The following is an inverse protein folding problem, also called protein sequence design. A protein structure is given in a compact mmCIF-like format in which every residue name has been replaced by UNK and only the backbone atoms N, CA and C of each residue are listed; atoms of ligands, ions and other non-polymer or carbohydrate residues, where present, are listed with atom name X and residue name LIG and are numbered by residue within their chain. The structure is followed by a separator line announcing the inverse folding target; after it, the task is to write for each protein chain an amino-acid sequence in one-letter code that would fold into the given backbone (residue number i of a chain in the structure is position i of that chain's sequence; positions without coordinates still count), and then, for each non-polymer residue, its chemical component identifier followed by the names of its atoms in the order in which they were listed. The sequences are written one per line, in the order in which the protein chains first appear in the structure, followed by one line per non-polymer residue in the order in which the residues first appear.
data_IF_500371033932
#
_entry.id   IF_500371033932
#
_cell.length_a   1.000
_cell.length_b   1.000
_cell.length_c   1.000
_cell.angle_alpha   90.00
_cell.angle_beta   90.00
_cell.angle_gamma   90.00
#
_symmetry.space_group_name_H-M   'P 1'
#
loop_
_entity.id
_entity.type
_entity.pdbx_description
1 polymer ?
#
# COMPACT_ATOMS: atom_id res chain seq x y z
N UNK A 1 -0.01 55.79 42.40
CA UNK A 1 -0.25 54.82 41.17
C UNK A 1 0.93 54.03 41.28
N UNK A 2 0.39 52.95 41.40
CA UNK A 2 1.18 51.79 41.72
C UNK A 2 1.03 50.82 40.32
N UNK A 3 1.99 50.55 39.74
CA UNK A 3 1.85 49.08 38.83
C UNK A 3 2.94 48.02 39.48
N UNK A 4 2.60 47.02 38.79
CA UNK A 4 2.93 45.54 38.95
C UNK A 4 2.42 44.70 40.33
N UNK A 5 1.41 43.84 39.93
CA UNK A 5 1.10 42.65 40.14
C UNK A 5 2.06 42.00 38.79
N UNK A 6 2.89 41.22 39.50
CA UNK A 6 3.48 39.91 38.96
C UNK A 6 3.87 39.08 39.75
N UNK A 7 2.78 37.80 40.01
CA UNK A 7 2.50 36.79 41.00
C UNK A 7 4.58 35.92 40.44
N UNK A 8 4.89 35.76 41.46
CA UNK A 8 6.11 34.72 41.86
C UNK A 8 5.81 33.76 42.56
N UNK A 9 5.18 33.04 41.46
CA UNK A 9 5.07 31.33 41.71
C UNK A 9 6.52 31.28 42.47
N UNK A 10 6.48 30.08 43.55
CA UNK A 10 7.08 29.16 43.80
C UNK A 10 7.47 28.04 43.58
N UNK A 11 8.27 27.65 42.59
CA UNK A 11 8.37 26.10 41.92
C UNK A 11 9.03 25.32 43.61
N UNK A 12 8.42 25.03 43.92
CA UNK A 12 8.82 23.74 44.85
C UNK A 12 9.63 23.07 44.25
N UNK A 13 11.23 22.03 44.68
CA UNK A 13 12.02 21.25 44.00
C UNK A 13 11.13 20.10 44.45
N UNK A 14 10.73 19.01 43.82
CA UNK A 14 10.54 17.53 43.99
C UNK A 14 11.83 17.09 43.26
N UNK A 15 12.73 16.60 43.27
CA UNK A 15 13.85 15.42 43.17
C UNK A 15 13.00 14.06 42.85
N UNK A 16 12.72 13.52 41.78
CA UNK A 16 12.18 12.43 41.63
C UNK A 16 13.91 11.59 41.11
N UNK A 17 13.63 10.72 42.38
CA UNK A 17 14.37 9.71 42.44
C UNK A 17 15.01 8.79 41.41
N UNK A 18 15.88 8.49 40.34
CA UNK A 18 16.16 7.18 39.83
C UNK A 18 16.35 6.39 41.14
N UNK A 19 15.56 5.10 40.79
CA UNK A 19 15.53 3.74 41.53
C UNK A 19 15.63 2.55 40.78
N UNK A 20 17.08 2.52 40.41
CA UNK A 20 16.97 1.46 40.07
C UNK A 20 16.60 0.31 40.82
N UNK A 21 15.71 -0.99 40.16
CA UNK A 21 15.28 -2.36 40.79
C UNK A 21 16.00 -3.35 39.32
N UNK A 22 17.84 -3.58 39.57
CA UNK A 22 18.26 -4.64 38.95
C UNK A 22 17.46 -5.67 39.64
N UNK A 23 16.48 -6.12 38.57
CA UNK A 23 16.15 -7.82 38.71
C UNK A 23 17.59 -9.04 38.11
N UNK A 24 17.80 -9.48 39.62
CA UNK A 24 18.73 -10.49 39.49
C UNK A 24 17.85 -11.52 38.83
N UNK A 25 18.47 -12.14 37.86
CA UNK A 25 17.93 -13.56 37.12
C UNK A 25 19.01 -14.64 37.60
N UNK A 26 18.97 -14.81 38.47
CA UNK A 26 20.20 -16.44 38.24
C UNK A 26 19.60 -17.44 38.72
N UNK A 27 19.29 -18.77 38.32
CA UNK A 27 20.31 -19.47 37.00
C UNK A 27 19.53 -20.64 36.61
N UNK A 28 20.06 -21.14 35.28
CA UNK A 28 20.22 -22.55 34.64
C UNK A 28 20.35 -22.77 33.55
N UNK A 29 21.23 -22.82 33.10
CA UNK A 29 22.33 -23.52 31.49
C UNK A 29 23.12 -24.04 31.98
N UNK A 30 22.75 -25.60 32.15
CA UNK A 30 24.17 -26.44 32.17
C UNK A 30 24.38 -26.86 30.86
N UNK A 31 26.26 -26.14 31.37
CA UNK A 31 27.01 -26.50 30.24
C UNK A 31 27.78 -27.48 30.42
N UNK A 32 27.96 -28.45 29.71
CA UNK A 32 28.72 -29.81 28.81
C UNK A 32 28.42 -30.33 27.71
N UNK A 33 29.40 -30.22 27.22
CA UNK A 33 30.76 -30.57 26.71
C UNK A 33 30.70 -31.04 25.00
N UNK A 34 31.85 -30.47 24.27
CA UNK A 34 31.98 -30.62 23.29
C UNK A 34 32.43 -32.20 22.95
N UNK A 35 32.19 -32.83 21.20
CA UNK A 35 32.44 -33.75 20.54
C UNK A 35 32.23 -33.44 19.23
N UNK A 36 33.63 -32.74 18.55
CA UNK A 36 33.94 -32.95 16.77
C UNK A 36 34.21 -34.60 16.52
N UNK A 37 34.03 -34.64 15.15
CA UNK A 37 34.83 -35.61 14.69
C UNK A 37 33.89 -37.16 13.72
N UNK A 38 33.48 -36.83 12.73
CA UNK A 38 34.17 -37.67 11.49
C UNK A 38 34.24 -37.07 10.41
N UNK A 39 34.96 -36.92 10.03
CA UNK A 39 36.03 -36.49 8.61
C UNK A 39 35.29 -37.51 7.78
N UNK A 40 34.53 -37.78 6.71
CA UNK A 40 34.34 -39.06 5.23
C UNK A 40 34.47 -38.32 3.56
N UNK A 41 36.16 -38.08 3.53
CA UNK A 41 36.66 -37.81 2.49
C UNK A 41 36.20 -38.13 0.95
N UNK A 42 36.23 -37.21 0.07
CA UNK A 42 36.19 -37.21 -1.30
C UNK A 42 37.39 -38.03 -1.79
N UNK A 43 36.85 -38.71 -3.15
CA UNK A 43 37.53 -39.38 -4.13
C UNK A 43 37.90 -38.24 -5.39
N UNK A 44 39.07 -37.38 -5.60
CA UNK A 44 39.32 -37.05 -7.08
C UNK A 44 39.72 -38.06 -7.83
N UNK A 45 39.80 -37.93 -9.28
CA UNK A 45 40.11 -37.80 -10.25
C UNK A 45 40.05 -39.19 -10.88
N UNK A 46 39.13 -39.51 -11.82
CA UNK A 46 39.93 -39.69 -13.79
C UNK A 46 39.02 -39.64 -14.94
N UNK A 47 39.14 -38.74 -15.49
CA UNK A 47 39.08 -38.97 -17.30
C UNK A 47 38.12 -38.70 -18.27
N UNK A 48 38.35 -37.96 -18.77
CA UNK A 48 36.94 -37.56 -20.05
C UNK A 48 36.67 -39.28 -20.77
N UNK A 49 35.55 -39.15 -21.33
CA UNK A 49 35.06 -39.18 -22.70
C UNK A 49 33.62 -38.90 -23.21
N UNK A 50 33.45 -38.75 -24.16
CA UNK A 50 32.40 -37.75 -25.00
C UNK A 50 30.84 -38.21 -25.59
N UNK A 51 30.28 -37.42 -25.67
CA UNK A 51 29.06 -37.51 -26.47
C UNK A 51 27.87 -38.54 -26.57
N UNK A 52 27.20 -37.62 -25.85
CA UNK A 52 25.60 -37.75 -26.74
C UNK A 52 24.42 -36.51 -26.21
N UNK A 53 24.07 -36.12 -27.74
CA UNK A 53 23.09 -35.46 -27.42
C UNK A 53 21.92 -36.06 -27.43
N UNK A 54 20.94 -35.15 -26.12
CA UNK A 54 19.61 -35.34 -25.79
C UNK A 54 19.26 -33.68 -25.81
N UNK A 55 18.15 -33.54 -26.67
CA UNK A 55 17.29 -32.52 -26.15
C UNK A 55 16.69 -32.72 -25.15
N UNK A 56 16.28 -31.21 -24.23
CA UNK A 56 14.88 -31.55 -23.82
C UNK A 56 14.63 -30.43 -23.36
N UNK A 57 13.60 -29.42 -24.34
CA UNK A 57 12.89 -28.26 -24.33
C UNK A 57 12.82 -27.94 -22.90
N UNK A 58 13.04 -26.86 -21.67
CA UNK A 58 12.15 -26.83 -20.80
C UNK A 58 10.99 -25.80 -22.01
N UNK A 59 9.60 -25.65 -21.33
CA UNK A 59 7.94 -24.92 -22.05
C UNK A 59 8.47 -23.96 -20.89
N UNK A 60 8.77 -22.80 -20.68
CA UNK A 60 8.52 -21.47 -19.73
C UNK A 60 7.14 -20.97 -20.46
N UNK A 61 6.27 -21.40 -20.55
CA UNK A 61 4.94 -20.52 -20.60
C UNK A 61 4.65 -19.91 -19.53
N UNK A 62 5.32 -18.91 -19.27
CA UNK A 62 4.64 -17.56 -18.48
C UNK A 62 3.12 -17.18 -19.01
N UNK A 63 2.11 -17.76 -18.21
CA UNK A 63 0.89 -17.51 -18.98
C UNK A 63 1.01 -15.63 -18.12
N UNK A 64 0.99 -15.29 -18.75
CA UNK A 64 0.40 -13.62 -19.36
C UNK A 64 -0.86 -13.72 -19.34
N UNK A 65 -1.72 -13.47 -18.50
CA UNK A 65 -3.38 -13.16 -18.60
C UNK A 65 -3.15 -12.36 -19.59
N UNK A 66 -4.19 -13.05 -20.74
CA UNK A 66 -4.49 -12.25 -21.83
C UNK A 66 -5.44 -10.86 -21.46
N UNK A 67 -4.67 -9.84 -21.80
CA UNK A 67 -6.05 -8.42 -21.47
C UNK A 67 -7.20 -8.14 -22.44
N UNK A 68 -8.33 -9.01 -21.53
CA UNK A 68 -9.52 -8.61 -22.27
C UNK A 68 -9.40 -7.52 -22.85
N UNK A 69 -9.80 -7.09 -24.24
CA UNK A 69 -9.56 -5.79 -25.04
C UNK A 69 -10.92 -5.31 -24.69
N UNK A 70 -10.91 -4.22 -23.35
CA UNK A 70 -11.95 -3.83 -23.25
C UNK A 70 -12.78 -3.01 -24.50
N UNK A 71 -14.22 -2.76 -24.46
CA UNK A 71 -15.14 -2.58 -25.58
C UNK A 71 -15.07 -1.43 -25.55
N UNK A 72 -15.10 -0.63 -23.82
CA UNK A 72 -15.31 0.70 -23.55
C UNK A 72 -14.66 1.49 -23.47
N UNK A 73 -14.61 2.65 -23.96
CA UNK A 73 -13.97 3.78 -23.38
C UNK A 73 -13.39 4.51 -21.96
N UNK A 74 -12.48 5.01 -22.05
CA UNK A 74 -12.08 5.25 -20.80
C UNK A 74 -13.68 6.47 -20.25
N UNK A 75 -14.21 6.91 -20.68
CA UNK A 75 -15.22 7.91 -20.63
C UNK A 75 -16.80 7.13 -20.02
N UNK A 76 -16.60 6.29 -20.83
CA UNK A 76 -18.44 4.80 -20.82
C UNK A 76 -17.24 4.17 -19.24
N UNK A 77 -16.34 3.95 -19.25
CA UNK A 77 -16.19 3.15 -17.49
C UNK A 77 -15.90 4.60 -16.29
N UNK A 78 -15.34 5.74 -16.92
CA UNK A 78 -15.80 6.64 -15.90
C UNK A 78 -16.93 7.03 -15.39
N UNK A 79 -17.84 7.08 -16.05
CA UNK A 79 -19.34 7.42 -16.28
C UNK A 79 -20.05 6.68 -15.59
N UNK A 80 -19.73 4.47 -15.35
CA UNK A 80 -20.13 3.48 -14.54
C UNK A 80 -19.42 3.65 -13.61
N UNK A 81 -18.13 4.34 -13.00
CA UNK A 81 -17.82 4.04 -11.94
C UNK A 81 -18.90 5.13 -10.99
N UNK A 82 -19.13 6.49 -11.64
CA UNK A 82 -19.61 7.35 -10.99
C UNK A 82 -21.30 7.11 -10.55
N UNK A 83 -21.92 6.14 -11.38
CA UNK A 83 -23.21 5.38 -11.13
C UNK A 83 -23.36 4.51 -9.89
N UNK A 84 -22.24 4.19 -9.76
CA UNK A 84 -21.79 2.77 -8.28
C UNK A 84 -22.60 3.73 -6.96
N UNK A 85 -23.07 2.62 -6.18
CA UNK A 85 -23.49 3.31 -4.81
C UNK A 85 -21.97 3.73 -4.10
N UNK A 86 -21.06 3.06 -4.12
CA UNK A 86 -19.85 3.89 -3.38
C UNK A 86 -19.33 3.99 -4.57
N UNK A 87 -18.35 5.57 -4.27
CA UNK A 87 -17.73 5.99 -5.14
C UNK A 87 -16.65 7.03 -4.53
N UNK A 88 -15.99 7.12 -5.70
CA UNK A 88 -14.90 8.52 -5.56
C UNK A 88 -15.81 9.55 -6.13
N UNK A 89 -15.91 10.47 -5.36
CA UNK A 89 -16.47 11.95 -5.70
C UNK A 89 -15.47 12.94 -6.10
N UNK A 90 -14.02 12.94 -5.24
CA UNK A 90 -13.22 13.51 -4.90
C UNK A 90 -11.47 13.41 -4.90
N UNK A 91 -10.89 13.77 -5.25
CA UNK A 91 -9.35 13.11 -5.36
C UNK A 91 -8.82 14.64 -5.04
N UNK A 92 -7.72 14.33 -4.08
CA UNK A 92 -6.60 15.95 -4.01
C UNK A 92 -5.85 15.61 -3.60
N UNK A 93 -4.83 15.90 -4.17
CA UNK A 93 -3.19 16.30 -3.42
C UNK A 93 -2.96 17.35 -2.39
N UNK A 94 -2.64 16.51 -1.07
CA UNK A 94 -2.19 16.83 0.13
C UNK A 94 -0.96 17.31 0.74
N UNK A 95 -0.06 18.48 0.72
CA UNK A 95 1.02 18.70 0.58
C UNK A 95 0.73 18.79 2.33
N UNK A 96 2.17 17.67 2.94
CA UNK A 96 2.02 18.05 4.40
C UNK A 96 3.18 18.02 4.88
N UNK A 97 3.34 18.55 6.29
CA UNK A 97 4.73 18.79 6.92
C UNK A 97 5.80 18.06 6.91
N UNK A 98 5.17 16.34 6.86
CA UNK A 98 5.94 15.49 6.67
C UNK A 98 6.13 14.54 5.74
N UNK A 99 4.45 14.50 5.21
CA UNK A 99 4.07 13.42 4.45
C UNK A 99 3.27 14.03 3.54
N UNK A 100 2.84 13.86 1.92
CA UNK A 100 1.94 13.86 1.03
C UNK A 100 1.42 12.97 0.88
N UNK A 101 0.10 13.29 0.56
CA UNK A 101 -1.19 12.06 0.73
C UNK A 101 -1.96 12.35 -1.15
N UNK A 102 -2.20 11.43 -1.54
CA UNK A 102 -3.11 11.01 -3.03
C UNK A 102 -4.61 10.85 -1.96
N UNK A 103 -5.55 11.38 -1.58
CA UNK A 103 -6.50 11.67 -0.95
C UNK A 103 -7.84 10.92 -2.08
N UNK A 104 -8.42 10.42 -1.48
CA UNK A 104 -9.78 10.59 -2.41
C UNK A 104 -10.95 10.24 -1.26
N UNK A 105 -11.94 11.09 -1.62
CA UNK A 105 -13.16 11.21 -0.93
C UNK A 105 -14.17 10.33 -1.45
N UNK A 106 -14.70 9.01 -0.83
CA UNK A 106 -15.63 8.17 -1.16
C UNK A 106 -17.46 9.24 -0.51
N UNK A 107 -18.16 8.27 -1.05
CA UNK A 107 -19.66 8.88 -0.87
C UNK A 107 -20.20 7.31 -1.19
N UNK A 108 -20.88 6.82 -0.03
CA UNK A 108 -22.24 5.58 0.57
C UNK A 108 -23.09 6.45 0.02
N UNK A 109 -23.77 6.29 -1.29
CA UNK A 109 -24.66 6.19 -1.48
C UNK A 109 -25.94 4.96 -1.58
N UNK A 110 -25.50 3.81 -0.77
CA UNK A 110 -26.25 2.49 -0.42
C UNK A 110 -26.67 2.80 0.56
N UNK A 111 -28.10 1.91 0.93
CA UNK A 111 -28.85 1.73 1.94
C UNK A 111 -27.94 1.17 3.17
N UNK A 112 -26.86 0.54 3.01
CA UNK A 112 -26.24 0.09 3.82
C UNK A 112 -24.47 0.74 4.72
N UNK A 113 -24.55 0.53 6.32
CA UNK A 113 -23.40 1.55 6.02
C UNK A 113 -22.05 0.97 5.61
N UNK A 114 -21.29 1.16 5.10
CA UNK A 114 -19.95 0.69 5.14
C UNK A 114 -18.99 0.72 6.31
N UNK A 115 -17.73 -0.45 6.42
CA UNK A 115 -17.17 -0.73 7.86
C UNK A 115 -15.69 -0.28 6.93
N UNK A 116 -15.41 -1.19 6.00
CA UNK A 116 -14.19 -1.07 5.19
C UNK A 116 -14.15 -0.95 3.75
N UNK A 117 -13.07 -0.10 3.50
CA UNK A 117 -12.78 0.16 1.50
C UNK A 117 -11.38 0.03 1.51
N UNK A 118 -11.49 -0.13 0.28
CA UNK A 118 -9.71 -0.35 -0.62
C UNK A 118 -9.91 0.67 -2.02
N UNK A 119 -8.67 1.50 -1.68
CA UNK A 119 -9.15 2.42 -2.89
C UNK A 119 -7.98 2.18 -3.55
N UNK A 120 -8.05 2.16 -4.83
CA UNK A 120 -6.54 2.27 -5.99
C UNK A 120 -6.37 3.74 -6.55
N UNK A 121 -4.97 3.37 -6.47
CA UNK A 121 -4.71 5.06 -7.29
C UNK A 121 -3.83 4.67 -8.22
N UNK A 122 -3.67 5.77 -9.57
CA UNK A 122 -2.79 5.84 -10.68
C UNK A 122 -2.65 7.29 -10.85
N UNK A 123 -1.18 6.85 -10.97
CA UNK A 123 -0.77 8.38 -10.84
C UNK A 123 0.08 8.93 -12.51
N UNK A 124 0.18 10.28 -12.92
CA UNK A 124 0.84 10.62 -13.98
C UNK A 124 1.58 11.91 -13.90
N UNK A 125 2.41 12.10 -14.75
CA UNK A 125 3.58 13.11 -14.20
C UNK A 125 2.83 14.71 -15.50
N UNK A 126 3.65 15.64 -15.37
CA UNK A 126 3.33 16.87 -16.51
C UNK A 126 3.19 16.79 -17.59
N UNK A 127 4.14 15.40 -18.33
CA UNK A 127 3.62 14.90 -19.66
C UNK A 127 2.74 13.73 -19.88
N UNK A 128 1.61 13.57 -19.04
CA UNK A 128 0.86 12.59 -19.17
C UNK A 128 1.50 11.11 -18.76
N UNK A 129 2.90 11.17 -18.17
CA UNK A 129 3.35 9.46 -18.68
C UNK A 129 3.34 8.70 -16.86
N UNK A 130 3.02 7.67 -16.87
CA UNK A 130 2.48 7.25 -15.75
C UNK A 130 4.00 6.91 -14.97
N UNK A 131 3.51 7.42 -13.37
CA UNK A 131 4.34 7.19 -12.70
C UNK A 131 4.20 6.21 -11.25
N UNK A 132 5.31 5.62 -11.07
CA UNK A 132 5.22 4.96 -10.27
C UNK A 132 5.28 5.27 -8.52
N UNK A 133 4.43 4.11 -8.10
CA UNK A 133 3.87 5.01 -6.58
C UNK A 133 4.34 3.90 -5.62
N UNK A 134 4.42 2.82 -5.79
CA UNK A 134 5.93 2.28 -4.99
C UNK A 134 6.58 1.18 -5.57
N UNK A 135 7.70 1.31 -5.61
CA UNK A 135 8.60 0.49 -6.27
C UNK A 135 9.42 -1.03 -5.70
N UNK A 136 8.37 -0.87 -4.82
CA UNK A 136 8.88 -2.45 -3.86
C UNK A 136 8.82 -3.52 -4.00
N UNK A 137 9.22 -4.51 -4.25
CA UNK A 137 9.63 -5.98 -4.90
C UNK A 137 8.14 -6.71 -5.01
N UNK A 138 7.02 -6.48 -4.14
CA UNK A 138 6.21 -6.55 -3.97
C UNK A 138 4.58 -6.16 -4.07
N UNK A 139 4.90 -4.74 -5.09
CA UNK A 139 3.94 -3.94 -5.51
C UNK A 139 3.20 -4.71 -6.25
N UNK A 140 1.75 -4.57 -6.65
CA UNK A 140 0.65 -4.81 -7.34
C UNK A 140 1.41 -4.00 -9.06
N UNK A 141 1.22 -4.52 -10.05
CA UNK A 141 1.12 -3.47 -11.62
C UNK A 141 2.43 -3.35 -11.58
N UNK A 142 3.59 -3.46 -11.37
CA UNK A 142 5.24 -2.97 -11.44
C UNK A 142 5.18 -1.48 -10.88
N UNK A 143 4.23 -1.58 -9.69
CA UNK A 143 4.17 -0.59 -8.56
C UNK A 143 3.57 0.54 -9.25
N UNK A 144 2.54 0.76 -10.61
CA UNK A 144 1.89 2.15 -11.34
C UNK A 144 0.22 1.81 -10.40
N UNK A 145 0.49 1.36 -9.61
CA UNK A 145 -0.80 1.33 -8.97
C UNK A 145 -0.93 0.80 -7.74
N UNK A 146 -1.47 1.66 -6.61
CA UNK A 146 -0.88 1.31 -5.21
C UNK A 146 -2.66 1.32 -4.49
N UNK A 147 -2.95 0.32 -3.21
CA UNK A 147 -4.30 0.34 -3.31
C UNK A 147 -4.28 0.58 -1.39
N UNK A 148 -4.47 1.29 -0.52
CA UNK A 148 -4.99 2.09 0.67
C UNK A 148 -6.49 1.48 1.02
N UNK A 149 -6.06 0.73 2.56
CA UNK A 149 -6.68 0.51 3.18
C UNK A 149 -7.30 1.44 3.88
N UNK A 150 -8.93 1.41 3.97
CA UNK A 150 -9.63 2.27 4.39
C UNK A 150 -10.44 1.49 5.60
N UNK A 151 -10.04 1.58 6.78
CA UNK A 151 -10.29 0.42 7.84
C UNK A 151 -11.34 0.98 8.67
N UNK A 152 -12.02 0.56 9.36
CA UNK A 152 -13.00 1.04 10.17
C UNK A 152 -13.68 2.71 10.29
N UNK A 153 -13.98 2.98 8.94
CA UNK A 153 -14.53 3.93 8.54
C UNK A 153 -16.24 4.05 8.58
N UNK A 154 -16.55 3.24 9.07
CA UNK A 154 -18.44 3.47 9.72
C UNK A 154 -18.59 4.65 8.86
N UNK A 155 -18.78 3.88 7.50
CA UNK A 155 -18.98 5.30 6.69
C UNK A 155 -21.25 4.96 6.17
N UNK A 156 -21.64 5.62 7.10
CA UNK A 156 -23.22 5.49 6.86
C UNK A 156 -23.73 5.96 5.64
N UNK A 157 -24.64 5.62 5.32
CA UNK A 157 -25.74 6.08 3.89
C UNK A 157 -25.94 7.67 3.64
N UNK A 158 -25.76 7.93 2.74
CA UNK A 158 -25.76 9.14 2.22
C UNK A 158 -24.94 10.24 2.85
N UNK A 159 -23.40 9.64 3.07
CA UNK A 159 -22.70 10.17 3.81
C UNK A 159 -21.22 10.01 3.13
N UNK A 160 -20.06 11.11 3.36
CA UNK A 160 -18.96 10.76 2.83
C UNK A 160 -17.65 10.28 3.53
N UNK A 161 -16.76 10.22 3.35
CA UNK A 161 -15.33 9.85 4.61
C UNK A 161 -13.89 10.09 3.33
N UNK A 162 -12.99 10.74 3.58
CA UNK A 162 -11.66 10.61 3.11
C UNK A 162 -10.76 12.17 3.06
N UNK A 163 -11.24 12.70 3.96
CA UNK A 163 -10.89 14.03 4.17
C UNK A 163 -9.48 14.13 4.78
N UNK A 164 -8.31 14.62 4.55
CA UNK A 164 -6.97 14.43 5.22
C UNK A 164 -6.37 13.06 5.44
N UNK A 165 -7.23 11.91 4.63
CA UNK A 165 -6.68 10.67 4.46
C UNK A 165 -6.55 9.79 3.11
N UNK A 166 -5.65 9.11 2.94
CA UNK A 166 -4.89 8.53 1.44
C UNK A 166 -4.00 8.03 1.48
N UNK A 167 -3.33 7.84 0.20
CA UNK A 167 -2.25 7.10 -0.51
C UNK A 167 -1.08 7.63 0.63
N UNK A 168 -0.13 7.80 1.24
CA UNK A 168 1.21 8.08 1.59
C UNK A 168 2.60 8.16 0.93
N UNK A 169 2.58 9.33 0.35
CA UNK A 169 3.59 9.30 -1.00
C UNK A 169 4.87 9.04 -0.16
N UNK A 170 5.82 8.38 -0.94
CA UNK A 170 7.05 8.17 -0.43
C UNK A 170 7.87 9.68 -1.14
N UNK A 171 8.43 10.24 -0.46
CA UNK A 171 9.53 11.40 -0.66
C UNK A 171 10.30 11.56 -2.38
N UNK A 172 10.94 10.22 -2.63
CA UNK A 172 11.20 10.14 -4.04
C UNK A 172 10.11 10.26 -4.63
N UNK A 173 8.70 9.73 -4.85
CA UNK A 173 7.56 9.95 -5.96
C UNK A 173 6.90 11.36 -5.74
N UNK A 174 7.48 12.04 -4.47
CA UNK A 174 6.09 13.41 -4.58
C UNK A 174 6.34 14.39 -5.27
N UNK A 175 7.22 14.83 -6.30
CA UNK A 175 7.54 15.75 -7.03
C UNK A 175 7.29 15.56 -8.38
N UNK A 176 6.99 14.30 -8.43
CA UNK A 176 6.79 13.45 -10.10
C UNK A 176 5.18 13.89 -10.62
N UNK A 177 4.38 13.95 -9.54
CA UNK A 177 2.43 13.42 -9.69
C UNK A 177 2.31 15.08 -9.97
N UNK A 178 1.84 15.08 -10.80
CA UNK A 178 0.86 16.04 -11.70
C UNK A 178 -0.71 15.92 -11.53
N UNK A 179 -0.94 14.74 -12.01
CA UNK A 179 -2.27 13.98 -12.06
C UNK A 179 -2.23 12.62 -11.88
N UNK A 180 -3.61 12.44 -11.10
CA UNK A 180 -3.81 11.31 -10.37
C UNK A 180 -5.77 10.80 -10.79
N UNK A 181 -5.93 9.77 -10.65
CA UNK A 181 -7.15 9.09 -10.18
C UNK A 181 -7.47 7.97 -9.48
N UNK A 182 -8.32 7.61 -8.51
CA UNK A 182 -8.74 6.46 -7.81
C UNK A 182 -10.04 6.02 -8.16
N UNK A 183 -10.06 4.65 -7.54
CA UNK A 183 -11.27 4.31 -7.71
C UNK A 183 -11.68 3.42 -6.54
N UNK A 184 -12.71 2.79 -6.17
CA UNK A 184 -12.80 2.22 -5.21
C UNK A 184 -12.98 0.42 -5.78
N UNK A 185 -11.47 -0.18 -4.78
CA UNK A 185 -11.83 -1.80 -5.70
C UNK A 185 -12.65 -2.33 -4.46
N UNK A 186 -12.74 -2.75 -3.82
CA UNK A 186 -13.84 -3.04 -2.58
C UNK A 186 -14.34 -2.91 -1.44
N UNK A 187 -15.12 -2.84 -0.98
CA UNK A 187 -15.95 -2.65 0.71
C UNK A 187 -16.53 -3.72 1.31
N UNK A 188 -16.34 -3.66 2.79
CA UNK A 188 -17.25 -4.60 3.08
C UNK A 188 -18.22 -4.00 3.81
N UNK A 189 -19.28 -4.30 4.23
CA UNK A 189 -20.84 -3.38 4.39
C UNK A 189 -20.91 -3.98 6.16
N UNK A 190 -21.67 -3.57 7.19
CA UNK A 190 -21.81 -3.81 8.30
C UNK A 190 -22.75 -5.30 8.46
N UNK A 191 -23.22 -5.58 6.85
CA UNK A 191 -24.02 -6.90 7.02
C UNK A 191 -23.28 -8.06 7.09
N UNK A 192 -21.71 -7.87 6.64
CA UNK A 192 -20.65 -8.97 6.59
C UNK A 192 -20.50 -9.12 4.91
N UNK A 193 -21.29 -8.44 4.08
CA UNK A 193 -21.07 -8.68 2.69
C UNK A 193 -19.59 -7.75 2.83
N UNK A 194 -19.24 -8.47 0.92
CA UNK A 194 -17.75 -7.84 0.60
C UNK A 194 -18.55 -7.58 -0.82
N UNK A 195 -18.76 -6.45 -1.03
CA UNK A 195 -18.82 -5.76 -2.84
C UNK A 195 -17.59 -5.80 -3.25
N UNK A 196 -16.98 -6.09 -4.40
CA UNK A 196 -15.75 -6.01 -5.35
C UNK A 196 -16.21 -5.66 -6.85
N UNK A 197 -15.71 -4.54 -7.09
CA UNK A 197 -15.91 -3.99 -8.24
C UNK A 197 -15.48 -4.44 -9.29
N UNK A 198 -16.69 -4.51 -10.41
CA UNK A 198 -16.87 -5.17 -11.76
C UNK A 198 -15.77 -4.56 -12.60
N UNK A 199 -15.60 -3.04 -12.67
CA UNK A 199 -15.00 -2.35 -13.36
C UNK A 199 -13.39 -2.39 -13.13
N UNK A 200 -13.24 -2.75 -11.50
CA UNK A 200 -11.15 -2.82 -11.55
C UNK A 200 -10.25 -3.13 -12.49
N UNK A 201 -10.62 -4.24 -13.02
CA UNK A 201 -9.58 -4.87 -14.21
C UNK A 201 -9.89 -4.07 -15.39
N UNK A 202 -10.74 -3.45 -15.82
CA UNK A 202 -11.13 -2.52 -17.07
C UNK A 202 -10.30 -1.48 -16.77
N UNK A 203 -10.85 -0.78 -15.57
CA UNK A 203 -9.81 1.06 -14.96
C UNK A 203 -8.96 0.30 -15.22
N UNK A 204 -7.99 -0.78 -14.55
CA UNK A 204 -6.42 -0.81 -14.69
C UNK A 204 -5.77 -1.06 -15.96
N UNK A 205 -6.62 -1.52 -16.97
CA UNK A 205 -6.10 -2.03 -18.41
C UNK A 205 -6.61 -0.85 -19.64
N UNK A 206 -6.84 0.05 -18.55
CA UNK A 206 -7.03 1.92 -19.77
C UNK A 206 -5.65 2.49 -18.53
N UNK A 207 -5.40 2.61 -17.53
CA UNK A 207 -4.63 3.59 -17.25
C UNK A 207 -3.38 2.85 -16.27
N UNK A 208 -3.26 1.64 -15.67
CA UNK A 208 -2.22 1.31 -15.32
C UNK A 208 -0.80 1.48 -16.31
N UNK A 209 0.03 1.78 -16.17
CA UNK A 209 1.29 1.61 -17.56
C UNK A 209 1.42 2.56 -18.41
N UNK A 210 0.00 2.92 -18.30
CA UNK A 210 -0.76 3.71 -19.77
C UNK A 210 -0.31 5.23 -19.47
N UNK A 211 0.22 5.59 -20.84
CA UNK A 211 0.19 7.35 -21.04
C UNK A 211 -1.41 8.02 -20.75
N UNK A 212 -1.56 8.92 -20.08
CA UNK A 212 -3.14 9.58 -19.87
C UNK A 212 -3.18 10.33 -21.50
N UNK A 213 -4.41 9.68 -21.81
CA UNK A 213 -4.96 10.70 -22.96
C UNK A 213 -5.86 11.16 -22.67
N UNK A 214 -6.38 12.65 -22.88
CA UNK A 214 -7.06 13.62 -22.93
C UNK A 214 -8.15 13.54 -24.00
#
# INVERSE_FOLDING_TARGET
MRRIISVLCVILVFCFVMSSCAVKFTEDVNKDEIKEDVYLSLPEDALETEAKDETTAIPETTVIPETTVSKKTSAEIEAEIQSQEVKVILTEYIEGTFDDYLSAIIQNDSATAVKNAVIAFVAWDENNLPVILDDSSFSAYNGYVEECNYEGINLISASQYGEGRGLRLDSSVKQTIEKFKAIVVSYDNFNGETWENPLYDEWIGIYAEKQLKE
#
